data_IF_937807058753
#
_entry.id   IF_937807058753
#
_cell.length_a   1.000
_cell.length_b   1.000
_cell.length_c   1.000
_cell.angle_alpha   90.00
_cell.angle_beta   90.00
_cell.angle_gamma   90.00
#
_symmetry.space_group_name_H-M   'P 1'
#
loop_
_entity.id
_entity.type
_entity.pdbx_description
1 polymer ?
#
# COMPACT_ATOMS: atom_id res chain seq x y z
N UNK A 1 -12.41 -7.33 -8.73
CA UNK A 1 -12.47 -7.74 -6.97
C UNK A 1 -10.62 -7.31 -7.31
N UNK A 2 -9.76 -6.82 -6.10
CA UNK A 2 -8.52 -6.22 -6.54
C UNK A 2 -7.94 -7.21 -5.38
N UNK A 3 -6.86 -7.35 -5.10
CA UNK A 3 -5.97 -8.45 -4.47
C UNK A 3 -4.73 -7.80 -4.34
N UNK A 4 -3.82 -7.60 -3.25
CA UNK A 4 -2.77 -6.57 -2.45
C UNK A 4 -2.00 -7.96 -1.60
N UNK A 5 -0.82 -8.05 -2.03
CA UNK A 5 -0.29 -8.99 -0.75
C UNK A 5 1.24 -8.34 -0.36
N UNK A 6 0.68 -7.93 1.42
CA UNK A 6 2.20 -7.07 1.78
C UNK A 6 3.54 -8.46 1.77
N UNK A 7 4.48 -8.12 1.21
CA UNK A 7 5.78 -8.89 1.23
C UNK A 7 5.96 -8.92 2.35
N UNK A 8 6.15 -8.14 3.60
CA UNK A 8 6.37 -8.27 5.03
C UNK A 8 5.13 -8.42 5.73
N UNK A 9 5.07 -9.30 6.45
CA UNK A 9 3.68 -9.85 7.35
C UNK A 9 2.92 -10.96 7.28
N UNK A 10 3.15 -10.94 5.41
CA UNK A 10 1.79 -11.86 4.82
C UNK A 10 0.65 -11.12 5.11
N UNK A 11 0.30 -10.17 5.83
CA UNK A 11 -1.35 -9.47 5.19
C UNK A 11 -1.73 -9.32 3.88
N UNK A 12 -2.87 -9.95 3.75
CA UNK A 12 -3.53 -9.66 2.41
C UNK A 12 -4.84 -8.85 2.33
N UNK A 13 -5.26 -7.99 1.45
CA UNK A 13 -5.53 -6.86 1.43
C UNK A 13 -6.61 -7.07 0.61
N UNK A 14 -8.27 -6.92 0.58
CA UNK A 14 -9.01 -7.23 -0.71
C UNK A 14 -9.70 -6.13 -1.02
N UNK A 15 -9.73 -5.95 -2.46
CA UNK A 15 -11.09 -4.80 -2.29
C UNK A 15 -12.59 -5.61 -3.77
N UNK A 16 -13.30 -4.59 -2.72
CA UNK A 16 -14.36 -5.37 -3.55
C UNK A 16 -15.84 -4.15 -3.46
N UNK A 17 -16.57 -3.75 -4.98
CA UNK A 17 -17.34 -2.69 -4.62
C UNK A 17 -18.68 -4.03 -4.09
N UNK A 18 -19.27 -3.16 -3.29
CA UNK A 18 -20.94 -3.15 -2.89
C UNK A 18 -21.68 -2.37 -2.96
N UNK A 19 -22.66 -3.19 -3.52
CA UNK A 19 -24.09 -2.05 -4.15
C UNK A 19 -24.95 -2.06 -3.47
N UNK A 20 -25.57 -1.25 -2.45
CA UNK A 20 -26.69 -1.60 -2.05
C UNK A 20 -28.32 -1.14 -2.47
N UNK A 21 -28.95 -2.01 -2.49
CA UNK A 21 -30.19 -1.99 -3.76
C UNK A 21 -31.19 -0.64 -3.02
N UNK A 22 -32.03 -0.02 -4.08
CA UNK A 22 -32.72 1.07 -3.58
C UNK A 22 -32.11 2.33 -3.87
N UNK A 23 -31.07 2.26 -4.80
CA UNK A 23 -30.91 3.89 -4.99
C UNK A 23 -29.33 3.85 -4.13
N UNK A 24 -28.89 2.77 -3.22
CA UNK A 24 -27.93 3.33 -2.28
C UNK A 24 -26.67 3.70 -3.09
N UNK A 25 -25.85 4.45 -2.58
CA UNK A 25 -24.38 4.76 -2.68
C UNK A 25 -23.50 3.41 -2.72
N UNK A 26 -22.97 2.84 -3.31
CA UNK A 26 -21.88 2.10 -4.01
C UNK A 26 -20.52 2.03 -3.16
N UNK A 27 -20.59 1.51 -2.18
CA UNK A 27 -19.65 1.59 -1.20
C UNK A 27 -18.14 0.31 -1.57
N UNK A 28 -16.96 0.79 -1.17
CA UNK A 28 -15.95 -0.09 -1.30
C UNK A 28 -15.56 -0.75 -0.39
N UNK A 29 -15.88 -2.22 -0.03
CA UNK A 29 -15.35 -3.07 0.50
C UNK A 29 -14.11 -3.33 1.13
N UNK A 30 -12.89 -3.04 2.16
CA UNK A 30 -12.01 -3.72 2.09
C UNK A 30 -11.74 -4.28 3.46
N UNK A 31 -11.14 -5.92 3.08
CA UNK A 31 -10.92 -7.11 3.92
C UNK A 31 -9.25 -7.14 4.22
N UNK A 32 -9.10 -6.90 5.29
CA UNK A 32 -7.58 -7.17 5.60
C UNK A 32 -7.21 -8.23 6.33
N UNK A 33 -6.66 -9.35 6.26
CA UNK A 33 -6.87 -10.82 6.58
C UNK A 33 -5.12 -10.68 7.23
N UNK A 34 -4.69 -11.41 7.92
CA UNK A 34 -3.58 -10.94 9.10
C UNK A 34 -2.99 -12.43 9.85
N UNK A 35 -2.95 -13.78 9.66
CA UNK A 35 -2.96 -14.77 10.14
C UNK A 35 -4.36 -15.21 10.37
N UNK A 36 -4.81 -14.76 12.16
CA UNK A 36 -6.34 -15.42 12.09
C UNK A 36 -7.06 -13.72 12.79
N UNK A 37 -6.10 -12.96 12.80
CA UNK A 37 -6.96 -11.78 12.60
C UNK A 37 -7.12 -10.96 11.22
N UNK A 38 -9.03 -10.42 11.12
CA UNK A 38 -9.52 -9.94 10.18
C UNK A 38 -10.00 -8.08 10.26
N UNK A 39 -9.78 -7.81 9.18
CA UNK A 39 -10.69 -6.21 9.85
C UNK A 39 -11.39 -6.53 8.42
N UNK A 40 -12.48 -5.96 9.02
CA UNK A 40 -13.73 -5.69 7.13
C UNK A 40 -14.00 -4.62 7.78
N UNK A 41 -13.92 -3.14 6.93
CA UNK A 41 -14.73 -2.00 6.81
C UNK A 41 -14.74 -1.58 5.33
N UNK A 42 -16.27 -0.84 5.53
CA UNK A 42 -16.59 -0.30 3.89
C UNK A 42 -16.77 1.32 3.80
N UNK A 43 -16.04 1.50 2.81
CA UNK A 43 -15.79 3.05 2.91
C UNK A 43 -15.71 3.53 1.50
N UNK A 44 -16.71 5.15 1.51
CA UNK A 44 -17.77 5.91 0.25
C UNK A 44 -16.40 6.19 -0.90
N UNK A 45 -17.14 6.86 -1.95
CA UNK A 45 -15.71 6.57 -2.81
C UNK A 45 -15.18 7.87 -2.81
N UNK A 46 -15.89 8.99 -1.98
CA UNK A 46 -15.14 10.20 -1.56
C UNK A 46 -13.64 9.87 -0.46
N UNK A 47 -13.84 9.38 0.61
CA UNK A 47 -13.31 8.75 1.36
C UNK A 47 -12.15 8.19 0.44
N UNK A 48 -12.86 7.30 -0.20
CA UNK A 48 -11.54 6.03 -0.95
C UNK A 48 -10.66 7.17 -2.16
N UNK A 49 -10.92 7.69 -2.63
CA UNK A 49 -10.71 8.94 -3.62
C UNK A 49 -9.08 9.45 -2.42
N UNK A 50 -9.72 9.77 -1.31
CA UNK A 50 -8.29 11.08 -0.10
C UNK A 50 -7.57 9.56 0.25
N UNK A 51 -7.87 8.79 0.44
CA UNK A 51 -6.77 7.21 1.04
C UNK A 51 -5.99 6.92 -0.37
N UNK A 52 -6.47 6.61 -1.07
CA UNK A 52 -5.58 6.49 -2.18
C UNK A 52 -4.48 7.82 -2.93
N UNK A 53 -4.83 9.32 -2.91
CA UNK A 53 -4.42 9.93 -2.55
C UNK A 53 -3.30 10.46 -1.81
N UNK A 54 -3.31 9.67 -0.71
CA UNK A 54 -2.77 9.75 0.76
C UNK A 54 -1.59 8.75 0.38
N UNK A 55 -1.80 7.33 -0.06
CA UNK A 55 -1.18 6.43 -0.22
C UNK A 55 0.07 5.96 -1.23
N UNK A 56 -0.81 6.86 -2.63
CA UNK A 56 0.31 7.39 -3.33
C UNK A 56 1.04 8.52 -3.07
N UNK A 57 0.66 9.65 -2.63
CA UNK A 57 1.65 10.70 -1.80
C UNK A 57 2.77 9.51 -1.08
N UNK A 58 2.53 9.27 -0.37
CA UNK A 58 3.50 8.73 0.62
C UNK A 58 4.52 7.94 0.28
N UNK A 59 3.94 7.16 -1.24
CA UNK A 59 5.14 6.15 -1.91
C UNK A 59 5.80 6.93 -3.17
N UNK A 60 5.45 8.32 -3.04
CA UNK A 60 6.50 8.95 -4.38
C UNK A 60 7.42 9.33 -3.45
N UNK A 61 6.94 9.73 -1.77
CA UNK A 61 8.45 10.38 -1.34
C UNK A 61 9.36 9.25 -0.69
N UNK A 62 9.14 8.15 -1.10
CA UNK A 62 9.91 6.93 -0.88
C UNK A 62 11.26 6.95 -1.76
N UNK A 63 12.19 6.85 -1.26
CA UNK A 63 13.31 6.61 -2.04
C UNK A 63 13.08 5.28 -3.14
N UNK A 64 13.62 5.49 -4.42
CA UNK A 64 13.56 4.19 -5.53
C UNK A 64 14.19 3.22 -4.56
N UNK A 65 13.77 2.30 -4.85
CA UNK A 65 14.18 0.98 -4.24
C UNK A 65 14.84 0.26 -5.04
N UNK A 66 16.00 0.70 -5.33
CA UNK A 66 17.26 0.28 -6.60
C UNK A 66 18.22 1.54 -6.63
N UNK A 67 18.13 2.67 -5.82
CA UNK A 67 19.88 4.07 -6.23
C UNK A 67 20.67 2.87 -6.52
N UNK A 68 21.32 3.03 -7.23
CA UNK A 68 22.46 2.81 -7.51
C UNK A 68 23.50 2.49 -6.46
N UNK A 69 24.26 1.31 -5.68
CA UNK A 69 25.14 1.35 -4.30
C UNK A 69 26.31 2.25 -5.39
N UNK A 70 26.58 3.05 -4.42
CA UNK A 70 27.56 3.63 -4.04
C UNK A 70 28.99 3.06 -4.00
N UNK A 71 30.17 2.64 -4.98
CA UNK A 71 31.02 2.26 -4.33
C UNK A 71 31.69 2.71 -3.28
N UNK A 72 31.98 2.06 -1.91
CA UNK A 72 32.45 2.81 -1.06
C UNK A 72 33.70 3.25 -1.20
N UNK A 73 33.86 4.78 -1.62
CA UNK A 73 34.92 5.54 -2.00
C UNK A 73 35.83 4.72 -0.82
N UNK A 74 36.89 3.87 -1.69
CA UNK A 74 38.19 3.12 -1.19
C UNK A 74 39.11 4.21 -0.83
N UNK A 75 39.57 4.12 0.25
CA UNK A 75 40.39 5.10 0.79
C UNK A 75 41.63 4.98 0.12
N UNK A 76 42.09 6.60 -0.18
CA UNK A 76 43.03 7.03 -0.85
C UNK A 76 43.89 6.88 0.42
N UNK A 77 44.87 5.29 0.94
CA UNK A 77 45.94 5.19 1.69
C UNK A 77 47.09 6.25 0.79
N UNK A 78 47.54 6.87 1.60
CA UNK A 78 49.05 7.43 1.14
C UNK A 78 49.68 6.26 1.71
N UNK A 79 51.44 6.60 1.50
CA UNK A 79 52.30 5.98 1.83
C UNK A 79 52.86 4.95 0.19
N UNK A 80 53.52 5.41 -0.29
CA UNK A 80 54.91 5.74 -0.28
C UNK A 80 55.52 7.02 -1.46
#
# INVERSE_FOLDING_TARGET
MERLRVPIGGQEIQLQQVDHEAGGMSMLRIRIRERSRFTVFDIDPLTARQWGAAMTRWAQLQPETGGPVRPAAGGSAGDV
#
